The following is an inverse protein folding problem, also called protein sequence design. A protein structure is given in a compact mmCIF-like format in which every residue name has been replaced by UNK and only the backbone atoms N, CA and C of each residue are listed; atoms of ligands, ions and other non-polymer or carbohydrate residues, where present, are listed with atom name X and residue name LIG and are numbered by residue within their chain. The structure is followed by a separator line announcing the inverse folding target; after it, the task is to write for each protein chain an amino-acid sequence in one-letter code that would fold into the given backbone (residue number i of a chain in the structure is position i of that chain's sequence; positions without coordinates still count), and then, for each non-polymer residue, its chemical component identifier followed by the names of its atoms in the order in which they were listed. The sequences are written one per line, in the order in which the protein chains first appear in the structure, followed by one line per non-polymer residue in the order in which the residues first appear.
data_IF_418705619189
#
_entry.id   IF_418705619189
#
_cell.length_a   1.000
_cell.length_b   1.000
_cell.length_c   1.000
_cell.angle_alpha   90.00
_cell.angle_beta   90.00
_cell.angle_gamma   90.00
#
_symmetry.space_group_name_H-M   'P 1'
#
loop_
_entity.id
_entity.type
_entity.pdbx_description
1 polymer ?
#
# COMPACT_ATOMS: atom_id res chain seq x y z
N UNK A 1 -2.29 -29.47 -76.44
CA UNK A 1 -1.52 -28.68 -77.50
C UNK A 1 -0.84 -27.62 -76.55
N UNK A 2 0.47 -27.52 -76.05
CA UNK A 2 1.84 -27.73 -76.34
C UNK A 2 1.59 -26.04 -77.09
N UNK A 3 2.87 -25.04 -76.13
CA UNK A 3 4.06 -25.38 -76.21
C UNK A 3 4.39 -24.45 -75.17
N UNK A 4 5.18 -24.97 -73.96
CA UNK A 4 6.76 -24.89 -74.22
C UNK A 4 7.71 -23.62 -74.79
N UNK A 5 8.59 -23.24 -74.35
CA UNK A 5 10.06 -23.13 -73.26
C UNK A 5 10.62 -22.48 -72.41
N UNK A 6 10.64 -22.84 -71.62
CA UNK A 6 12.66 -23.28 -71.16
C UNK A 6 13.43 -22.29 -71.16
N UNK A 7 14.22 -21.64 -69.97
CA UNK A 7 15.76 -22.09 -70.11
C UNK A 7 16.00 -21.88 -68.97
N UNK A 8 16.70 -23.24 -68.09
CA UNK A 8 18.22 -23.32 -67.21
C UNK A 8 18.92 -22.69 -66.15
N UNK A 9 19.07 -22.69 -64.99
CA UNK A 9 19.84 -24.17 -64.70
C UNK A 9 19.97 -24.16 -63.41
N UNK A 10 20.29 -25.27 -62.26
CA UNK A 10 20.48 -25.27 -61.23
C UNK A 10 22.23 -25.86 -61.18
N UNK A 11 22.71 -25.09 -60.31
CA UNK A 11 24.11 -26.20 -59.27
C UNK A 11 25.08 -25.61 -58.71
N UNK A 12 25.10 -25.33 -57.22
CA UNK A 12 25.84 -26.22 -56.47
C UNK A 12 25.85 -26.07 -55.12
N UNK A 13 26.08 -27.02 -54.60
CA UNK A 13 25.77 -26.75 -52.37
C UNK A 13 27.32 -26.43 -51.71
N UNK A 14 26.77 -26.23 -50.90
CA UNK A 14 27.30 -26.68 -49.39
C UNK A 14 28.05 -25.60 -48.62
N UNK A 15 27.45 -25.57 -47.32
CA UNK A 15 28.21 -24.41 -46.31
C UNK A 15 27.26 -24.34 -45.00
N UNK A 16 27.83 -24.91 -44.24
CA UNK A 16 27.19 -25.61 -42.47
C UNK A 16 27.39 -24.16 -41.77
N UNK A 17 26.17 -23.54 -41.31
CA UNK A 17 26.39 -22.56 -39.98
C UNK A 17 24.86 -22.59 -39.23
N UNK A 18 25.21 -23.28 -37.90
CA UNK A 18 23.80 -22.81 -36.88
C UNK A 18 24.14 -21.98 -36.53
N UNK A 19 23.12 -21.27 -35.85
CA UNK A 19 23.17 -20.00 -34.73
C UNK A 19 21.98 -19.88 -34.15
N UNK A 20 22.27 -19.44 -32.82
CA UNK A 20 21.03 -20.26 -31.47
C UNK A 20 20.02 -18.55 -31.21
N UNK A 21 19.21 -18.48 -30.46
CA UNK A 21 19.04 -17.91 -29.23
C UNK A 21 19.11 -16.69 -29.60
N UNK A 22 17.96 -16.13 -29.47
CA UNK A 22 17.58 -14.30 -29.69
C UNK A 22 17.09 -14.50 -28.06
N UNK A 23 17.74 -13.57 -27.48
CA UNK A 23 17.47 -12.82 -26.17
C UNK A 23 17.14 -11.85 -26.50
N UNK A 24 15.92 -11.33 -25.93
CA UNK A 24 15.04 -10.58 -25.66
C UNK A 24 16.07 -9.25 -24.93
N UNK A 25 16.66 -8.01 -25.04
CA UNK A 25 17.03 -6.72 -24.50
C UNK A 25 16.08 -6.38 -23.42
N UNK A 26 16.09 -6.16 -22.43
CA UNK A 26 15.58 -4.72 -21.62
C UNK A 26 15.99 -3.41 -22.16
N UNK A 27 15.25 -2.62 -22.34
CA UNK A 27 15.43 -1.27 -23.31
C UNK A 27 15.67 -0.61 -21.89
N UNK A 28 16.92 -0.37 -21.50
CA UNK A 28 17.14 0.78 -20.75
C UNK A 28 16.81 2.54 -21.42
N UNK A 29 15.83 3.02 -20.77
CA UNK A 29 16.18 4.76 -21.43
C UNK A 29 16.82 5.31 -20.80
N UNK A 30 18.18 5.81 -21.17
CA UNK A 30 18.93 6.87 -20.52
C UNK A 30 18.76 8.36 -21.43
N UNK A 31 18.32 9.16 -21.06
CA UNK A 31 17.91 10.25 -21.61
C UNK A 31 18.91 11.09 -21.39
N UNK A 32 20.03 11.84 -22.27
CA UNK A 32 21.08 12.59 -22.26
C UNK A 32 20.65 13.76 -23.03
N UNK A 33 20.20 15.04 -22.31
CA UNK A 33 20.32 16.58 -23.06
C UNK A 33 21.53 17.01 -22.83
N UNK A 34 21.72 17.70 -24.61
CA UNK A 34 22.47 17.87 -24.93
C UNK A 34 22.65 19.55 -25.01
N UNK A 35 22.47 20.64 -24.05
CA UNK A 35 23.34 21.74 -23.92
C UNK A 35 24.04 22.33 -23.13
N UNK A 36 25.14 23.02 -23.36
CA UNK A 36 26.26 23.64 -22.82
C UNK A 36 25.48 24.94 -21.44
N UNK A 37 25.77 25.16 -20.10
CA UNK A 37 25.56 26.04 -19.50
C UNK A 37 25.96 25.36 -18.32
N UNK A 38 26.69 26.15 -17.46
CA UNK A 38 26.99 25.91 -15.80
C UNK A 38 25.65 25.69 -15.36
N UNK A 39 25.20 24.57 -15.03
CA UNK A 39 24.01 24.50 -13.99
C UNK A 39 24.54 22.66 -13.30
N UNK A 40 24.33 22.74 -11.72
CA UNK A 40 24.79 21.63 -11.05
C UNK A 40 24.29 20.24 -11.77
N UNK A 41 25.30 19.87 -11.22
CA UNK A 41 24.72 18.25 -11.56
C UNK A 41 23.28 18.02 -10.68
N UNK A 42 22.26 17.83 -11.64
CA UNK A 42 20.92 17.41 -10.75
C UNK A 42 20.86 15.83 -10.76
N UNK A 43 21.80 15.66 -9.30
CA UNK A 43 21.10 13.95 -9.26
C UNK A 43 19.92 13.61 -9.56
N UNK A 44 20.09 12.23 -9.79
CA UNK A 44 19.05 11.86 -10.28
C UNK A 44 18.46 10.21 -10.16
N UNK A 45 17.25 10.34 -9.89
CA UNK A 45 16.75 9.03 -9.56
C UNK A 45 16.45 7.84 -10.83
N UNK A 46 16.76 6.92 -10.83
CA UNK A 46 16.54 6.46 -12.07
C UNK A 46 15.21 5.24 -11.46
N UNK A 47 14.80 5.39 -13.13
CA UNK A 47 13.37 4.48 -13.08
C UNK A 47 13.48 3.06 -14.25
N UNK A 48 13.00 2.14 -13.87
CA UNK A 48 13.00 1.23 -14.69
C UNK A 48 11.20 0.46 -14.94
N UNK A 49 11.06 0.36 -16.20
CA UNK A 49 9.94 -0.50 -16.18
C UNK A 49 10.04 -1.77 -16.53
N UNK A 50 9.68 -2.82 -16.30
CA UNK A 50 9.48 -4.31 -16.87
C UNK A 50 7.81 -5.30 -16.80
N UNK A 51 7.80 -6.21 -16.96
CA UNK A 51 6.89 -6.93 -16.82
C UNK A 51 6.78 -7.99 -15.31
N UNK A 52 5.45 -7.62 -14.62
CA UNK A 52 5.42 -8.61 -13.65
C UNK A 52 4.08 -10.10 -13.97
N UNK A 53 4.07 -10.31 -15.17
CA UNK A 53 2.94 -11.61 -15.51
C UNK A 53 2.08 -10.89 -15.99
N UNK A 54 0.94 -11.10 -15.59
CA UNK A 54 -0.72 -11.01 -16.73
C UNK A 54 -2.05 -11.42 -15.19
N UNK A 55 -2.76 -10.22 -15.61
CA UNK A 55 -4.23 -10.26 -14.74
C UNK A 55 -5.40 -10.93 -15.54
N UNK A 56 -6.59 -11.25 -15.32
CA UNK A 56 -7.90 -11.25 -15.81
C UNK A 56 -8.25 -10.05 -15.51
N UNK A 57 -8.61 -9.32 -16.41
CA UNK A 57 -9.50 -8.46 -15.75
C UNK A 57 -10.97 -8.81 -15.32
N UNK A 58 -11.26 -8.21 -13.98
CA UNK A 58 -12.15 -8.75 -13.26
C UNK A 58 -13.85 -8.70 -14.34
N UNK A 59 -14.35 -7.79 -14.22
CA UNK A 59 -15.34 -6.85 -15.21
C UNK A 59 -15.56 -7.77 -17.09
N UNK A 60 -14.29 -7.52 -17.51
CA UNK A 60 -14.20 -7.97 -19.08
C UNK A 60 -13.68 -8.98 -19.26
N UNK A 61 -13.59 -10.04 -18.66
CA UNK A 61 -12.66 -11.40 -18.51
C UNK A 61 -11.37 -11.26 -19.44
N UNK A 62 -10.89 -10.14 -19.62
CA UNK A 62 -9.64 -10.09 -20.88
C UNK A 62 -8.37 -10.21 -19.92
N UNK A 63 -7.61 -10.52 -20.71
CA UNK A 63 -5.80 -10.68 -20.35
C UNK A 63 -5.46 -9.44 -20.14
N UNK A 64 -4.40 -8.94 -19.29
CA UNK A 64 -3.84 -7.83 -19.20
C UNK A 64 -2.45 -8.11 -18.69
N UNK A 65 -1.54 -7.39 -19.35
CA UNK A 65 -0.04 -7.52 -19.17
C UNK A 65 -0.03 -6.73 -17.63
N UNK A 66 0.68 -7.13 -16.83
CA UNK A 66 0.97 -5.88 -15.38
C UNK A 66 2.53 -5.77 -15.56
N UNK A 67 2.32 -4.37 -15.41
CA UNK A 67 3.65 -3.62 -15.50
C UNK A 67 4.58 -3.12 -14.02
N UNK A 68 5.49 -3.97 -13.70
CA UNK A 68 6.62 -3.10 -12.75
C UNK A 68 7.17 -1.84 -13.22
N UNK A 69 6.95 -1.18 -12.35
CA UNK A 69 8.26 0.56 -11.80
C UNK A 69 8.76 0.38 -10.94
N UNK A 70 10.37 0.65 -11.09
CA UNK A 70 11.48 0.10 -9.81
C UNK A 70 12.30 1.80 -9.72
N UNK A 71 11.97 2.45 -8.77
CA UNK A 71 13.00 3.52 -8.85
C UNK A 71 13.89 3.12 -7.71
N UNK A 72 15.11 3.79 -7.90
CA UNK A 72 15.99 4.04 -7.87
C UNK A 72 16.82 5.10 -7.36
N UNK A 73 16.97 5.60 -6.34
CA UNK A 73 17.40 7.01 -6.07
C UNK A 73 19.21 6.76 -5.37
N UNK A 74 19.89 7.78 -5.31
CA UNK A 74 21.36 7.96 -5.01
C UNK A 74 21.80 7.33 -3.61
N UNK A 75 20.76 7.91 -2.47
CA UNK A 75 21.04 7.00 -1.62
C UNK A 75 20.87 5.47 -1.30
N UNK A 76 20.79 4.77 -2.14
CA UNK A 76 20.29 3.65 -2.12
C UNK A 76 19.07 2.90 -2.26
N UNK A 77 18.23 4.16 -1.83
CA UNK A 77 16.64 3.67 -1.35
C UNK A 77 16.05 3.18 -2.68
N UNK A 78 15.13 2.12 -2.80
CA UNK A 78 14.49 1.78 -3.78
C UNK A 78 12.62 1.10 -3.65
N UNK A 79 12.25 1.64 -4.76
CA UNK A 79 10.28 1.61 -4.52
C UNK A 79 10.12 0.80 -5.66
N UNK A 80 9.08 -0.29 -5.09
CA UNK A 80 8.46 -0.90 -6.81
C UNK A 80 7.07 -0.45 -6.51
N UNK A 81 6.68 -0.09 -7.53
CA UNK A 81 5.02 -0.71 -7.91
C UNK A 81 4.46 -1.24 -9.06
N UNK A 82 3.53 -2.00 -8.90
CA UNK A 82 3.09 -2.79 -10.23
C UNK A 82 1.40 -2.01 -10.40
N UNK A 83 1.07 -2.58 -12.02
CA UNK A 83 -0.35 -1.87 -12.15
C UNK A 83 -1.25 -2.20 -11.98
N UNK A 84 -1.13 -3.82 -11.59
CA UNK A 84 -2.06 -3.94 -11.00
C UNK A 84 -2.43 -3.74 -9.45
N UNK A 85 -3.63 -3.21 -9.21
CA UNK A 85 -4.40 -2.49 -7.88
C UNK A 85 -3.08 -1.45 -7.21
N UNK A 86 -2.59 -0.78 -8.34
CA UNK A 86 -1.50 0.52 -8.15
C UNK A 86 -0.81 -0.03 -7.07
N UNK A 87 0.26 -1.51 -6.57
CA UNK A 87 0.08 -1.83 -5.23
C UNK A 87 1.39 -1.47 -5.40
N UNK A 88 1.76 -0.77 -4.48
CA UNK A 88 3.46 -1.04 -3.69
C UNK A 88 4.08 -2.36 -3.47
N UNK A 89 4.99 -2.99 -4.30
CA UNK A 89 5.21 -4.18 -3.80
C UNK A 89 6.54 -4.55 -2.97
N UNK A 90 7.42 -3.14 -3.10
CA UNK A 90 8.84 -3.48 -2.34
C UNK A 90 9.35 -1.66 -1.83
N UNK A 91 9.64 -1.18 -0.62
CA UNK A 91 10.22 -0.26 -0.53
C UNK A 91 11.39 -0.73 0.39
N UNK A 92 12.72 -0.65 -0.59
CA UNK A 92 14.16 -1.09 0.01
C UNK A 92 14.82 -0.05 0.77
N UNK A 93 15.01 -0.01 2.03
CA UNK A 93 15.40 1.04 3.16
C UNK A 93 17.18 0.89 3.63
N UNK A 94 18.25 1.71 3.36
CA UNK A 94 18.90 1.41 3.94
C UNK A 94 19.19 1.36 5.51
N UNK A 95 19.60 0.49 6.26
CA UNK A 95 19.79 0.30 8.17
C UNK A 95 20.91 1.24 8.37
N UNK A 96 21.22 1.69 9.34
CA UNK A 96 22.52 2.04 10.11
C UNK A 96 23.59 1.29 9.88
N UNK A 97 23.23 0.00 9.90
CA UNK A 97 24.77 -0.85 9.37
C UNK A 97 24.93 -1.19 7.67
N UNK A 98 24.43 -0.50 6.98
CA UNK A 98 24.62 -0.03 5.38
C UNK A 98 23.93 -1.32 5.16
N UNK A 99 23.06 -1.78 5.32
CA UNK A 99 22.06 -3.24 4.99
C UNK A 99 20.90 -2.63 4.42
N UNK A 100 20.46 -3.29 3.23
CA UNK A 100 19.34 -3.13 2.60
C UNK A 100 18.43 -3.99 2.80
N UNK A 101 17.20 -3.20 3.56
CA UNK A 101 16.15 -4.40 3.59
C UNK A 101 14.78 -3.58 3.03
N UNK A 102 14.06 -4.71 2.68
CA UNK A 102 13.05 -4.20 2.28
C UNK A 102 11.73 -4.58 3.26
N UNK A 103 11.27 -3.05 3.34
CA UNK A 103 10.28 -2.09 4.74
C UNK A 103 8.93 -3.03 4.28
N UNK A 104 8.48 -3.60 3.29
CA UNK A 104 6.92 -3.78 3.32
C UNK A 104 6.75 -4.95 3.05
N UNK A 105 5.59 -5.90 3.26
CA UNK A 105 5.15 -7.12 3.07
C UNK A 105 4.62 -7.00 1.50
N UNK A 106 4.11 -7.97 0.95
CA UNK A 106 3.95 -8.36 -0.41
C UNK A 106 4.84 -9.98 -0.66
N UNK A 107 3.99 -9.58 -1.92
CA UNK A 107 4.61 -11.28 -2.93
C UNK A 107 5.20 -11.01 -4.10
N UNK A 108 5.96 -12.08 -4.38
CA UNK A 108 6.51 -12.53 -5.29
C UNK A 108 6.39 -12.23 -6.99
N UNK A 109 5.16 -12.62 -6.66
CA UNK A 109 3.88 -13.08 -8.59
C UNK A 109 2.53 -12.48 -7.84
N UNK A 110 2.27 -12.36 -9.39
CA UNK A 110 0.19 -12.11 -9.64
C UNK A 110 -0.51 -13.41 -8.45
N UNK A 111 0.26 -14.41 -8.51
CA UNK A 111 -0.78 -14.96 -7.90
C UNK A 111 -0.67 -14.99 -6.60
N UNK A 112 0.39 -14.32 -5.89
CA UNK A 112 0.18 -14.39 -4.67
C UNK A 112 -0.72 -13.01 -4.42
N UNK A 113 -0.33 -12.02 -4.96
CA UNK A 113 -1.19 -10.73 -4.94
C UNK A 113 -3.01 -11.06 -4.93
N UNK A 114 -3.20 -12.05 -5.81
CA UNK A 114 -4.67 -12.90 -6.20
C UNK A 114 -5.30 -13.66 -5.16
N UNK A 115 -4.54 -14.25 -4.18
CA UNK A 115 -4.77 -15.22 -3.33
C UNK A 115 -5.55 -14.52 -2.12
N UNK A 116 -6.63 -15.08 -2.25
CA UNK A 116 -7.89 -15.18 -0.98
C UNK A 116 -7.34 -14.61 0.49
N UNK A 117 -6.23 -15.15 0.63
CA UNK A 117 -5.68 -14.57 1.91
C UNK A 117 -4.90 -13.45 1.80
N UNK A 118 -4.89 -12.96 0.83
CA UNK A 118 -4.25 -11.38 0.33
C UNK A 118 -4.76 -10.52 1.05
N UNK A 119 -3.80 -9.41 2.20
CA UNK A 119 -5.22 -8.56 3.06
C UNK A 119 -4.86 -7.09 2.69
N UNK A 120 -4.72 -6.86 1.32
CA UNK A 120 -4.57 -6.11 0.70
C UNK A 120 -3.29 -4.97 0.66
N UNK A 121 -2.25 -6.17 0.60
CA UNK A 121 -0.76 -5.58 0.54
C UNK A 121 -0.70 -4.77 -0.40
N UNK A 122 -0.09 -3.10 -0.10
CA UNK A 122 0.23 -2.54 -0.06
C UNK A 122 -0.61 -1.66 -1.66
N UNK A 123 -1.81 -1.99 -1.64
CA UNK A 123 -2.87 -1.68 -2.86
C UNK A 123 -2.84 -0.44 -2.56
N UNK A 124 -3.35 0.35 -3.74
CA UNK A 124 -4.72 1.90 -3.22
C UNK A 124 -6.16 0.86 -3.46
N UNK A 125 -6.48 1.10 -2.44
CA UNK A 125 -7.95 1.17 -1.79
C UNK A 125 -8.87 2.05 -2.28
N UNK A 126 -10.21 1.36 -2.74
CA UNK A 126 -11.12 2.43 -3.27
C UNK A 126 -12.06 1.62 -3.61
N UNK A 127 -13.27 1.95 -4.35
CA UNK A 127 -13.85 3.59 -4.28
C UNK A 127 -13.92 4.33 -2.66
N UNK A 128 -14.23 3.39 -1.78
CA UNK A 128 -14.29 4.10 -0.34
C UNK A 128 -13.56 2.94 0.47
N UNK A 129 -12.15 3.68 0.95
CA UNK A 129 -11.36 2.76 2.15
C UNK A 129 -12.01 2.77 3.38
N UNK A 130 -11.60 1.45 4.28
CA UNK A 130 -12.15 1.47 5.47
C UNK A 130 -13.72 0.85 5.16
N UNK A 131 -14.95 0.66 6.01
CA UNK A 131 -16.21 0.42 6.54
C UNK A 131 -17.03 1.65 6.12
N UNK A 132 -18.11 1.25 5.16
CA UNK A 132 -19.69 1.89 5.33
C UNK A 132 -20.54 0.53 6.02
N UNK A 133 -20.94 1.50 6.63
CA UNK A 133 -22.10 1.26 8.04
C UNK A 133 -23.53 0.62 7.35
N UNK A 134 -23.82 -0.40 7.31
CA UNK A 134 -24.79 -1.31 6.60
C UNK A 134 -24.93 -1.57 5.61
N UNK A 135 -23.19 -1.79 4.81
CA UNK A 135 -23.88 -1.43 3.44
C UNK A 135 -24.57 -0.59 2.76
N UNK A 136 -24.74 0.21 3.42
CA UNK A 136 -25.66 1.53 2.56
C UNK A 136 -25.60 3.06 2.77
N UNK A 137 -25.87 4.25 2.40
CA UNK A 137 -25.98 5.21 2.66
C UNK A 137 -26.61 6.42 1.67
N UNK A 138 -26.86 7.90 1.91
CA UNK A 138 -27.79 8.18 1.61
C UNK A 138 -27.07 9.66 0.88
N UNK A 139 -27.97 9.80 -0.59
CA UNK A 139 -27.17 10.93 -1.39
C UNK A 139 -28.57 11.72 -1.67
N UNK A 140 -28.70 13.21 -1.16
CA UNK A 140 -29.68 13.75 -1.75
C UNK A 140 -30.95 13.13 -1.57
N UNK A 141 -31.59 12.46 -0.18
CA UNK A 141 -32.80 11.61 -0.46
C UNK A 141 -32.83 10.38 -0.76
N UNK A 142 -31.47 9.80 -1.66
CA UNK A 142 -31.74 8.48 -2.46
C UNK A 142 -30.71 7.49 -1.44
N UNK A 143 -31.49 6.34 -0.88
CA UNK A 143 -30.93 5.59 -0.99
C UNK A 143 -29.78 4.98 -1.79
N UNK A 144 -28.83 4.06 -1.55
CA UNK A 144 -27.92 3.88 -2.37
C UNK A 144 -27.31 2.05 -0.89
N UNK A 145 -27.47 0.91 -1.61
CA UNK A 145 -26.93 -0.07 -1.20
C UNK A 145 -25.87 -0.44 -1.85
N UNK A 146 -24.60 -0.90 -0.98
CA UNK A 146 -23.14 -1.38 -1.52
C UNK A 146 -23.20 -2.52 -1.03
N UNK A 147 -22.34 -3.81 -1.63
CA UNK A 147 -22.39 -4.80 -1.32
C UNK A 147 -21.54 -5.42 -0.26
N UNK A 148 -22.14 -5.96 0.45
CA UNK A 148 -21.72 -6.25 1.59
C UNK A 148 -20.72 -7.38 1.14
N UNK A 149 -19.52 -7.93 2.43
CA UNK A 149 -18.16 -8.16 2.47
C UNK A 149 -17.75 -8.10 3.83
N UNK A 150 -18.20 -7.15 4.36
CA UNK A 150 -17.51 -7.93 6.00
C UNK A 150 -18.83 -7.78 6.75
N UNK A 151 -18.49 -9.04 7.71
CA UNK A 151 -19.74 -9.38 8.38
C UNK A 151 -20.84 -9.73 8.22
N UNK A 152 -21.38 -10.26 6.69
CA UNK A 152 -22.65 -9.95 5.68
C UNK A 152 -23.31 -8.78 6.35
N UNK A 153 -22.74 -7.72 6.49
CA UNK A 153 -23.46 -6.61 7.29
C UNK A 153 -23.20 -5.34 6.82
N UNK A 154 -21.70 -5.30 6.44
CA UNK A 154 -21.16 -3.95 6.29
C UNK A 154 -20.46 -3.97 4.68
N UNK A 155 -20.26 -2.80 4.05
CA UNK A 155 -18.93 -2.76 3.14
C UNK A 155 -17.59 -2.82 3.56
N UNK A 156 -16.52 -3.18 3.48
CA UNK A 156 -14.79 -3.23 3.89
C UNK A 156 -14.16 -2.73 1.94
N UNK A 157 -13.35 -1.36 2.44
CA UNK A 157 -12.76 -1.23 1.10
C UNK A 157 -13.07 -1.54 0.09
N UNK A 158 -14.05 -0.96 -0.25
CA UNK A 158 -15.09 -0.82 -1.72
C UNK A 158 -15.21 -1.91 -2.71
N UNK A 159 -15.43 -3.23 -1.58
CA UNK A 159 -16.26 -3.89 -1.73
C UNK A 159 -15.51 -5.49 -2.04
N UNK A 160 -16.13 -6.50 -2.85
CA UNK A 160 -15.35 -7.60 -3.14
C UNK A 160 -14.62 -7.45 -4.48
N UNK A 161 -14.65 -6.58 -5.43
CA UNK A 161 -13.78 -6.37 -6.61
C UNK A 161 -13.19 -4.52 -6.61
N UNK A 162 -12.78 -4.16 -5.40
CA UNK A 162 -12.64 -2.97 -4.85
C UNK A 162 -10.82 -2.57 -6.20
N UNK A 163 -10.90 -1.46 -5.66
CA UNK A 163 -9.62 -0.84 -6.97
C UNK A 163 -8.39 -1.47 -6.84
N UNK A 164 -8.25 -2.78 -6.34
CA UNK A 164 -6.99 -3.33 -5.67
C UNK A 164 -7.19 -4.55 -6.65
N UNK A 165 -8.19 -4.87 -7.32
CA UNK A 165 -8.35 -5.91 -8.10
C UNK A 165 -8.41 -5.58 -9.45
N UNK A 166 -8.11 -4.47 -9.75
CA UNK A 166 -8.05 -4.23 -11.46
C UNK A 166 -6.70 -3.60 -11.56
N UNK A 167 -6.10 -4.03 -13.16
CA UNK A 167 -4.90 -3.64 -13.40
C UNK A 167 -5.49 -2.23 -13.98
N UNK A 168 -4.48 -1.33 -13.67
CA UNK A 168 -4.28 0.37 -13.95
C UNK A 168 -3.49 0.39 -15.40
N UNK A 169 -3.78 1.44 -16.18
CA UNK A 169 -3.55 2.04 -17.52
C UNK A 169 -2.25 2.84 -17.01
N UNK A 170 -0.93 2.60 -17.53
CA UNK A 170 0.12 3.51 -16.82
C UNK A 170 0.46 4.14 -18.13
N UNK A 171 0.86 5.40 -17.36
CA UNK A 171 1.85 6.21 -18.41
C UNK A 171 3.05 7.13 -17.57
N UNK A 172 3.96 7.06 -18.07
CA UNK A 172 5.49 7.60 -17.33
C UNK A 172 6.03 8.86 -18.10
N UNK A 173 6.41 9.86 -17.34
CA UNK A 173 6.73 11.35 -17.69
C UNK A 173 8.05 11.32 -16.77
N UNK A 174 8.92 11.04 -17.35
CA UNK A 174 10.50 11.02 -16.67
C UNK A 174 10.27 10.13 -15.39
N UNK A 175 10.54 10.34 -14.63
CA UNK A 175 10.63 9.88 -12.96
C UNK A 175 8.85 9.36 -12.35
N UNK A 176 8.41 10.27 -13.35
CA UNK A 176 6.81 10.16 -12.32
C UNK A 176 6.36 9.10 -12.85
N UNK A 177 5.03 8.69 -12.45
CA UNK A 177 4.39 7.55 -13.34
C UNK A 177 2.71 7.35 -12.42
N UNK A 178 2.41 7.47 -13.31
CA UNK A 178 0.70 7.17 -13.19
C UNK A 178 0.02 6.28 -13.70
N UNK A 179 -0.85 6.03 -12.58
CA UNK A 179 -1.63 4.62 -12.87
C UNK A 179 -3.06 5.49 -13.30
N UNK A 180 -3.78 4.98 -14.01
CA UNK A 180 -5.30 5.47 -13.81
C UNK A 180 -6.41 3.95 -14.54
N UNK A 181 -7.42 4.67 -13.63
CA UNK A 181 -8.42 3.50 -13.58
C UNK A 181 -9.78 3.79 -14.03
N UNK A 182 -10.89 3.62 -14.54
CA UNK A 182 -12.35 3.99 -14.76
C UNK A 182 -13.26 2.62 -13.64
N UNK A 183 -13.92 3.40 -12.81
CA UNK A 183 -14.47 2.50 -12.26
C UNK A 183 -15.79 3.14 -12.95
N UNK A 184 -16.76 1.74 -13.39
CA UNK A 184 -18.11 2.13 -14.12
C UNK A 184 -19.38 2.64 -12.93
N UNK A 185 -20.16 3.10 -13.56
CA UNK A 185 -21.55 3.42 -12.68
C UNK A 185 -22.00 2.22 -12.51
N UNK A 186 -22.73 2.06 -10.76
CA UNK A 186 -23.33 0.98 -10.35
C UNK A 186 -22.39 -0.19 -9.66
N UNK A 187 -20.88 -0.29 -10.26
CA UNK A 187 -19.51 -1.18 -9.71
C UNK A 187 -19.97 -1.21 -8.22
N UNK A 188 -20.26 -2.15 -7.66
CA UNK A 188 -20.31 -2.47 -6.14
C UNK A 188 -21.20 -1.52 -5.87
N UNK A 189 -22.70 -1.14 -5.89
CA UNK A 189 -23.79 -0.74 -5.56
C UNK A 189 -23.44 1.33 -5.63
N UNK A 190 -22.18 1.55 -6.32
CA UNK A 190 -21.69 3.02 -5.72
C UNK A 190 -22.71 3.69 -7.45
N UNK A 191 -23.33 4.88 -6.95
CA UNK A 191 -23.53 5.95 -8.15
C UNK A 191 -22.58 6.46 -8.95
N UNK A 192 -22.93 6.98 -10.06
CA UNK A 192 -21.26 7.74 -10.57
C UNK A 192 -20.42 6.56 -11.13
N UNK A 193 -19.96 6.94 -12.60
CA UNK A 193 -18.64 6.42 -12.64
C UNK A 193 -17.36 7.33 -12.45
N UNK A 194 -16.62 6.69 -12.48
CA UNK A 194 -15.50 7.59 -11.45
C UNK A 194 -13.85 7.40 -12.60
N UNK A 195 -13.62 8.64 -12.55
CA UNK A 195 -12.42 8.77 -13.16
C UNK A 195 -10.88 8.75 -12.12
N UNK A 196 -10.43 7.61 -11.85
CA UNK A 196 -9.08 7.62 -10.84
C UNK A 196 -7.46 7.67 -11.18
N UNK A 197 -7.06 8.40 -10.50
CA UNK A 197 -5.56 8.70 -11.20
C UNK A 197 -4.86 8.60 -9.60
N UNK A 198 -3.86 7.55 -9.58
CA UNK A 198 -2.84 7.19 -8.64
C UNK A 198 -1.24 7.86 -9.33
N UNK A 199 -0.44 8.85 -8.79
CA UNK A 199 1.13 9.44 -9.18
C UNK A 199 1.68 8.96 -8.04
N UNK A 200 2.59 8.61 -8.43
CA UNK A 200 4.01 8.11 -8.01
C UNK A 200 5.05 8.91 -8.54
N UNK A 201 6.04 9.32 -7.22
CA UNK A 201 7.39 9.52 -7.81
C UNK A 201 8.23 9.55 -6.40
N UNK A 202 9.78 9.05 -6.39
CA UNK A 202 10.93 8.48 -5.37
C UNK A 202 11.29 9.74 -6.04
N UNK A 203 11.98 10.68 -4.55
CA UNK A 203 12.95 12.12 -4.72
C UNK A 203 14.61 11.29 -3.38
N UNK A 204 15.70 11.88 -4.48
CA UNK A 204 16.79 11.79 -3.71
C UNK A 204 16.54 11.46 -2.14
N UNK A 205 15.92 12.70 -1.22
CA UNK A 205 15.54 13.18 0.26
C UNK A 205 14.84 12.24 0.62
N UNK A 206 14.98 10.38 0.00
CA UNK A 206 13.94 9.39 0.67
C UNK A 206 12.42 9.61 0.87
N UNK A 207 12.17 10.47 0.08
CA UNK A 207 10.70 10.42 0.13
C UNK A 207 9.95 9.79 -1.48
N UNK A 208 9.10 9.10 -0.76
CA UNK A 208 7.89 8.55 -1.86
C UNK A 208 7.00 9.36 -1.86
N UNK A 209 6.27 10.45 -2.82
CA UNK A 209 5.43 11.03 -2.88
C UNK A 209 4.33 9.71 -3.64
N UNK A 210 2.90 10.52 -3.65
CA UNK A 210 1.92 9.11 -3.88
C UNK A 210 0.61 10.87 -3.72
N UNK A 211 -0.03 10.58 -4.85
CA UNK A 211 -1.32 11.24 -4.96
C UNK A 211 -2.48 11.02 -5.75
N UNK A 212 -3.22 11.03 -5.06
CA UNK A 212 -4.90 10.44 -5.60
C UNK A 212 -5.56 11.46 -5.82
N UNK A 213 -5.81 11.07 -6.98
CA UNK A 213 -7.13 12.11 -8.10
C UNK A 213 -8.32 11.47 -8.47
N UNK A 214 -9.24 12.23 -8.16
CA UNK A 214 -10.78 11.30 -8.96
C UNK A 214 -11.44 12.59 -9.52
N UNK A 215 -11.99 12.22 -10.28
CA UNK A 215 -13.53 12.88 -10.55
C UNK A 215 -14.82 11.91 -10.93
N UNK A 216 -16.00 12.53 -11.11
CA UNK A 216 -17.07 11.67 -10.76
C UNK A 216 -18.29 11.79 -11.77
N UNK A 217 -19.08 11.46 -12.38
CA UNK A 217 -20.28 11.40 -13.24
C UNK A 217 -21.61 11.84 -12.79
N UNK A 218 -21.21 11.33 -11.82
CA UNK A 218 -22.49 12.02 -10.77
C UNK A 218 -21.72 11.86 -9.20
N UNK A 219 -22.81 12.64 -7.93
CA UNK A 219 -22.34 12.47 -6.68
C UNK A 219 -21.89 11.32 -6.06
N UNK A 220 -21.11 11.09 -6.20
CA UNK A 220 -20.66 9.55 -5.08
C UNK A 220 -19.53 10.08 -4.14
N UNK A 221 -19.75 8.89 -3.34
CA UNK A 221 -18.53 8.84 -1.75
C UNK A 221 -17.42 8.04 -2.44
N UNK A 222 -16.25 8.97 -2.23
CA UNK A 222 -14.80 8.64 -2.59
C UNK A 222 -14.26 8.42 -1.14
N UNK A 223 -13.57 7.86 -0.64
CA UNK A 223 -11.79 7.98 -0.41
C UNK A 223 -11.23 6.45 -0.61
N UNK A 224 -9.87 7.34 -1.12
CA UNK A 224 -8.61 6.29 -1.32
C UNK A 224 -7.79 6.38 -0.80
N UNK A 225 -7.18 4.94 -0.23
CA UNK A 225 -5.48 5.09 0.31
C UNK A 225 -4.79 4.53 0.06
N UNK A 226 -3.61 4.14 0.47
CA UNK A 226 -2.51 2.78 0.27
C UNK A 226 -2.80 1.81 1.57
N UNK A 227 -2.47 0.93 1.27
CA UNK A 227 -2.47 -0.08 2.37
C UNK A 227 -1.35 -1.14 2.69
N UNK A 228 -0.49 -0.09 2.74
CA UNK A 228 0.97 -0.76 3.21
C UNK A 228 1.50 -1.35 4.01
N UNK A 229 1.75 -2.33 4.29
CA UNK A 229 2.06 -3.09 5.94
C UNK A 229 3.81 -3.07 6.30
N UNK A 230 4.16 -1.83 6.69
CA UNK A 230 5.20 -2.06 7.36
C UNK A 230 5.76 -2.53 8.33
N UNK A 231 7.31 -3.04 8.44
CA UNK A 231 7.95 -3.43 9.17
C UNK A 231 9.76 -2.72 8.91
N UNK A 232 9.77 -1.73 9.62
CA UNK A 232 10.99 -1.14 9.81
C UNK A 232 12.64 -2.31 10.21
N UNK A 233 12.46 -3.17 10.25
CA UNK A 233 13.40 -4.27 11.23
C UNK A 233 13.48 -5.30 9.51
N UNK A 234 13.01 -4.65 8.31
CA UNK A 234 12.61 -5.83 7.52
C UNK A 234 11.49 -7.01 7.38
N UNK A 235 10.52 -6.54 6.41
CA UNK A 235 9.54 -7.26 5.86
C UNK A 235 9.09 -8.97 6.85
N UNK A 236 10.54 -9.29 6.54
CA UNK A 236 9.99 -11.31 7.41
C UNK A 236 11.18 -11.42 8.88
N UNK A 237 10.88 -10.24 9.54
CA UNK A 237 11.19 -10.31 11.07
C UNK A 237 10.04 -10.63 11.92
N UNK A 238 8.90 -10.15 11.34
CA UNK A 238 8.34 -11.01 12.68
C UNK A 238 7.84 -10.07 13.47
N UNK A 239 6.57 -10.32 14.43
CA UNK A 239 5.92 -9.48 15.38
C UNK A 239 7.22 -8.78 16.64
N UNK A 240 8.33 -9.45 17.03
CA UNK A 240 8.66 -9.65 18.19
C UNK A 240 9.65 -7.95 17.50
N UNK A 241 9.96 -8.07 16.45
CA UNK A 241 10.59 -6.54 16.16
C UNK A 241 9.23 -5.40 15.60
N UNK A 242 8.10 -6.08 14.73
CA UNK A 242 7.35 -4.87 15.08
C UNK A 242 7.12 -4.14 16.80
N UNK A 243 7.19 -4.86 17.73
CA UNK A 243 6.70 -4.85 19.14
C UNK A 243 7.90 -3.83 19.51
N UNK A 244 8.85 -3.61 19.34
CA UNK A 244 10.20 -2.95 19.39
C UNK A 244 9.87 -1.39 18.41
N UNK A 245 9.22 -1.23 17.36
CA UNK A 245 9.13 -0.29 16.79
C UNK A 245 8.29 0.79 17.92
N UNK A 246 9.37 1.81 18.10
CA UNK A 246 8.40 3.32 18.38
C UNK A 246 7.79 4.60 17.65
N UNK A 247 6.63 4.31 17.96
CA UNK A 247 5.65 5.24 17.29
C UNK A 247 5.25 6.60 18.05
N UNK A 248 5.02 7.84 17.10
CA UNK A 248 4.47 8.69 17.60
C UNK A 248 3.67 9.43 16.57
N UNK A 249 2.17 9.11 17.49
CA UNK A 249 1.16 9.88 16.20
C UNK A 249 0.30 11.30 16.47
N UNK A 250 0.37 12.56 15.81
CA UNK A 250 -0.09 13.73 15.55
C UNK A 250 -1.41 13.61 15.35
N UNK A 251 -2.06 12.81 16.77
CA UNK A 251 -4.09 13.27 16.77
C UNK A 251 -4.16 13.05 17.98
N UNK A 252 -5.22 14.11 18.42
CA UNK A 252 -5.46 14.12 19.79
C UNK A 252 -7.01 13.41 20.41
N UNK A 253 -7.07 12.88 19.25
CA UNK A 253 -8.30 11.72 18.78
C UNK A 253 -8.63 10.78 18.41
N UNK A 254 -9.64 9.91 18.57
CA UNK A 254 -9.83 8.87 17.70
C UNK A 254 -11.72 9.11 17.10
N UNK A 255 -12.18 8.30 16.09
CA UNK A 255 -13.31 7.73 15.88
C UNK A 255 -13.99 6.67 16.72
N UNK A 256 -14.93 7.08 17.97
CA UNK A 256 -14.98 5.87 18.29
C UNK A 256 -15.84 4.96 17.40
N UNK A 257 -15.90 3.58 17.79
CA UNK A 257 -16.74 2.60 17.06
C UNK A 257 -17.36 1.72 17.78
N UNK A 258 -17.93 0.92 17.61
CA UNK A 258 -18.66 -0.34 18.34
C UNK A 258 -17.86 -1.52 17.85
N UNK A 259 -18.43 -2.99 18.25
CA UNK A 259 -17.86 -4.45 17.80
C UNK A 259 -17.75 -4.75 16.64
N UNK A 260 -18.21 -4.20 15.50
CA UNK A 260 -17.72 -4.14 14.15
C UNK A 260 -17.13 -3.49 13.61
N UNK A 261 -16.41 -2.49 14.61
CA UNK A 261 -15.51 -1.48 14.24
C UNK A 261 -15.95 -0.36 13.10
N UNK A 262 -17.31 -0.21 13.21
CA UNK A 262 -18.36 1.13 12.65
C UNK A 262 -18.10 1.91 13.84
N UNK A 263 -18.07 3.55 12.94
CA UNK A 263 -17.92 4.23 13.55
C UNK A 263 -19.46 4.76 13.99
N UNK A 264 -19.61 5.20 15.97
CA UNK A 264 -20.83 6.01 16.32
C UNK A 264 -21.25 7.02 15.55
N UNK A 265 -20.03 7.93 14.96
CA UNK A 265 -20.18 9.28 15.22
C UNK A 265 -19.13 10.40 16.31
N UNK A 266 -19.03 9.21 17.13
CA UNK A 266 -18.26 10.44 18.18
C UNK A 266 -17.14 10.05 18.38
N UNK A 267 -16.28 11.21 19.03
CA UNK A 267 -14.78 11.24 18.69
C UNK A 267 -13.72 10.75 20.52
N UNK A 268 -13.46 10.08 21.05
CA UNK A 268 -12.91 9.96 22.14
C UNK A 268 -11.43 10.62 21.96
N UNK A 269 -10.95 11.33 23.32
CA UNK A 269 -9.99 12.60 23.61
C UNK A 269 -8.74 10.98 23.97
N UNK A 270 -7.46 10.93 22.96
CA UNK A 270 -6.55 10.26 23.26
C UNK A 270 -6.00 10.07 24.81
N UNK A 271 -5.77 11.29 25.23
CA UNK A 271 -5.07 11.69 26.25
C UNK A 271 -5.31 11.23 27.81
N UNK A 272 -4.36 10.09 28.32
CA UNK A 272 -5.00 9.60 29.11
C UNK A 272 -4.86 8.29 29.00
N UNK A 273 -5.20 7.56 27.85
CA UNK A 273 -5.54 6.25 27.54
C UNK A 273 -4.71 5.42 26.60
N UNK A 274 -4.80 4.70 26.38
CA UNK A 274 -3.80 3.68 25.27
C UNK A 274 -3.57 4.32 24.23
N UNK A 275 -4.49 4.55 23.87
CA UNK A 275 -4.81 5.52 22.28
C UNK A 275 -3.21 6.96 22.33
N UNK A 276 -2.55 6.99 23.40
CA UNK A 276 -2.53 8.02 23.75
C UNK A 276 -0.85 8.45 22.83
N UNK A 277 -0.65 8.43 22.08
CA UNK A 277 -0.08 8.14 20.79
C UNK A 277 0.80 9.67 20.76
N UNK A 278 0.58 10.48 21.46
CA UNK A 278 1.55 11.93 20.86
C UNK A 278 2.56 11.91 21.22
N UNK A 279 2.78 11.20 22.14
CA UNK A 279 4.62 11.04 23.12
C UNK A 279 5.29 9.40 22.35
N UNK A 280 6.60 9.77 21.77
CA UNK A 280 6.72 8.22 21.45
C UNK A 280 6.49 7.10 22.70
N UNK A 281 5.93 5.96 21.75
CA UNK A 281 5.88 4.81 22.52
C UNK A 281 6.68 3.91 21.88
N UNK A 282 7.13 2.59 22.23
CA UNK A 282 7.42 1.55 21.90
C UNK A 282 5.46 0.36 21.54
N UNK A 283 5.75 0.12 20.40
CA UNK A 283 4.37 -0.67 20.12
C UNK A 283 4.10 -1.86 21.05
N UNK A 284 4.82 -2.80 21.18
CA UNK A 284 4.44 -3.68 22.08
C UNK A 284 3.77 -3.51 23.34
N UNK A 285 4.38 -2.19 24.47
CA UNK A 285 3.92 -2.14 24.98
C UNK A 285 2.10 -1.61 25.12
N UNK A 286 2.52 -0.29 24.03
CA UNK A 286 1.39 0.41 24.10
C UNK A 286 -0.02 -0.64 23.30
N UNK A 287 0.34 -1.41 22.85
CA UNK A 287 -0.64 -2.08 22.43
C UNK A 287 -1.42 -3.32 23.42
N UNK A 288 -0.53 -3.88 24.82
CA UNK A 288 -0.75 -4.38 25.40
C UNK A 288 -1.56 -3.29 26.18
N UNK A 289 -1.79 -2.57 26.12
CA UNK A 289 -3.02 -1.81 27.08
C UNK A 289 -4.08 -1.49 26.39
N UNK A 290 -4.10 -1.45 24.09
CA UNK A 290 -5.31 -1.07 23.28
C UNK A 290 -6.36 -2.16 23.98
N UNK A 291 -7.46 -1.23 24.03
CA UNK A 291 -8.63 -2.69 23.57
C UNK A 291 -8.63 -3.74 22.73
N UNK A 292 -8.94 -5.00 22.47
CA UNK A 292 -8.81 -5.31 21.64
C UNK A 292 -7.36 -6.37 21.55
N UNK A 293 -6.77 -6.57 20.48
CA UNK A 293 -5.48 -7.45 20.19
C UNK A 293 -4.77 -6.28 19.46
N UNK A 294 -4.72 -5.45 19.41
CA UNK A 294 -3.93 -4.26 18.73
C UNK A 294 -4.70 -3.33 18.69
N UNK A 295 -4.11 -2.19 17.44
CA UNK A 295 -4.48 -1.07 16.96
C UNK A 295 -5.72 -1.25 15.99
N UNK A 296 -6.94 -1.55 15.12
CA UNK A 296 -6.96 -0.75 14.56
C UNK A 296 -8.40 0.39 14.32
N UNK A 297 -7.27 1.69 14.26
CA UNK A 297 -8.51 2.94 14.80
C UNK A 297 -8.04 3.78 13.94
N UNK A 298 -8.64 4.91 13.90
CA UNK A 298 -9.05 5.67 12.83
C UNK A 298 -8.33 7.41 14.37
N UNK A 299 -7.70 7.48 13.71
CA UNK A 299 -6.70 8.66 14.41
C UNK A 299 -6.77 9.65 13.85
N UNK A 300 -7.55 10.94 14.54
CA UNK A 300 -7.86 12.18 13.32
C UNK A 300 -6.87 13.06 14.12
N UNK A 301 -6.10 13.31 12.96
CA UNK A 301 -5.15 14.08 12.77
C UNK A 301 -5.04 15.42 13.02
N UNK A 302 -4.31 16.13 13.72
CA UNK A 302 -4.42 17.66 14.40
C UNK A 302 -3.63 18.02 13.28
N UNK A 303 -4.50 19.24 12.21
CA UNK A 303 -3.77 20.25 11.46
C UNK A 303 -4.04 21.62 11.64
N UNK A 304 -3.30 22.33 11.35
CA UNK A 304 -3.71 23.52 11.32
C UNK A 304 -4.48 24.09 9.90
N UNK A 305 -5.19 25.19 10.00
CA UNK A 305 -6.48 25.72 8.88
C UNK A 305 -5.91 26.05 7.43
N UNK A 306 -4.18 26.29 7.94
CA UNK A 306 -3.97 26.85 6.73
C UNK A 306 -2.71 25.57 6.42
N UNK A 307 -3.04 24.46 6.39
CA UNK A 307 -1.50 23.85 6.93
C UNK A 307 -2.21 22.72 5.68
N UNK A 308 -1.28 22.27 4.31
CA UNK A 308 -1.67 21.50 3.01
C UNK A 308 -1.25 20.13 3.13
N UNK A 309 0.10 20.00 3.81
CA UNK A 309 0.54 18.52 4.03
C UNK A 309 0.75 18.23 5.57
N UNK A 310 0.21 17.39 6.56
CA UNK A 310 0.71 17.53 8.72
C UNK A 310 1.14 16.84 8.26
N UNK A 311 2.00 16.98 8.73
CA UNK A 311 2.85 15.62 10.04
C UNK A 311 1.74 14.80 10.72
N UNK A 312 1.54 13.27 10.36
CA UNK A 312 0.85 13.02 10.72
C UNK A 312 1.20 11.53 11.60
N UNK A 313 2.70 11.08 11.51
CA UNK A 313 3.31 9.80 12.06
C UNK A 313 4.90 10.08 11.98
N UNK A 314 5.62 9.38 13.05
CA UNK A 314 6.77 8.64 13.19
C UNK A 314 6.69 7.85 13.39
N UNK A 315 7.70 6.59 12.99
CA UNK A 315 7.84 5.62 13.60
C UNK A 315 9.39 4.84 13.00
N UNK A 316 9.99 4.28 14.62
CA UNK A 316 11.77 4.63 14.32
C UNK A 316 11.90 2.84 15.01
N UNK A 317 12.66 1.64 14.13
CA UNK A 317 13.19 0.63 14.31
C UNK A 317 14.38 1.00 15.13
N UNK A 318 14.45 0.88 16.36
CA UNK A 318 15.86 1.17 17.02
C UNK A 318 16.85 0.60 16.53
N UNK A 319 16.83 -1.15 16.46
CA UNK A 319 18.08 -1.60 15.82
C UNK A 319 18.59 -1.71 14.57
N UNK A 320 17.85 -1.41 13.48
CA UNK A 320 18.00 -0.62 12.42
C UNK A 320 18.48 0.26 11.84
N UNK A 321 18.25 1.37 13.17
CA UNK A 321 17.73 3.07 12.69
C UNK A 321 16.80 3.31 11.89
N UNK A 322 16.12 2.65 10.83
CA UNK A 322 15.17 2.93 10.08
C UNK A 322 14.11 3.75 10.66
N UNK A 323 13.74 5.26 10.08
CA UNK A 323 12.71 5.58 10.43
C UNK A 323 11.77 5.66 9.19
N UNK A 324 10.63 5.99 9.57
CA UNK A 324 9.30 6.38 8.90
C UNK A 324 8.45 7.47 9.28
N UNK A 325 8.05 8.97 8.30
CA UNK A 325 7.33 9.85 8.75
C UNK A 325 6.38 9.66 7.74
N UNK A 326 5.17 10.10 8.01
CA UNK A 326 3.77 10.18 7.01
C UNK A 326 3.47 11.84 7.43
N UNK A 327 3.24 12.36 6.32
CA UNK A 327 2.91 13.88 6.06
C UNK A 327 1.34 13.47 4.69
N UNK A 328 0.20 14.41 5.53
CA UNK A 328 -0.87 14.22 4.47
C UNK A 328 -1.71 14.95 4.21
N UNK A 329 -2.29 15.66 3.46
CA UNK A 329 -3.68 16.57 3.21
C UNK A 329 -4.85 15.80 4.32
N UNK A 330 -5.08 14.13 4.27
CA UNK A 330 -6.13 13.70 5.14
C UNK A 330 -6.28 14.06 6.31
N UNK A 331 -7.63 14.38 6.71
CA UNK A 331 -8.10 14.49 8.47
C UNK A 331 -7.58 12.94 9.02
N UNK A 332 -7.00 11.86 8.59
CA UNK A 332 -7.25 10.75 9.37
C UNK A 332 -6.33 10.07 8.46
N UNK A 333 -5.70 9.14 10.55
CA UNK A 333 -4.92 7.92 9.80
C UNK A 333 -5.68 6.86 10.26
N UNK A 334 -5.50 5.44 9.39
CA UNK A 334 -5.79 4.21 10.24
C UNK A 334 -4.56 3.85 10.77
N UNK A 335 -4.32 3.28 12.13
CA UNK A 335 -3.33 2.80 12.77
C UNK A 335 -3.89 1.24 12.33
N UNK A 336 -3.51 0.24 11.73
CA UNK A 336 -3.79 -0.96 11.88
C UNK A 336 -2.40 -2.10 12.36
N UNK A 337 -2.69 -2.74 13.19
CA UNK A 337 -1.15 -3.91 13.71
C UNK A 337 -1.09 -5.22 13.20
N UNK A 338 -1.95 -5.20 11.95
CA UNK A 338 -2.11 -6.79 11.47
C UNK A 338 -2.88 -7.63 12.34
N UNK A 339 -3.76 -7.39 12.89
CA UNK A 339 -4.09 -8.41 14.61
C UNK A 339 -5.08 -9.87 13.39
N UNK A 340 -5.61 -9.24 12.47
CA UNK A 340 -6.52 -10.52 11.72
C UNK A 340 -6.07 -11.13 10.60
N UNK A 341 -4.07 -11.21 10.67
CA UNK A 341 -3.57 -12.08 10.29
C UNK A 341 -2.94 -13.17 10.90
N UNK A 342 -2.73 -14.55 10.54
CA UNK A 342 -2.56 -15.64 10.95
C UNK A 342 -1.44 -15.66 12.08
N UNK A 343 -2.41 -16.45 13.36
CA UNK A 343 -1.32 -17.26 14.32
C UNK A 343 -2.09 -18.57 14.68
N UNK A 344 -1.14 -19.12 13.82
CA UNK A 344 -1.59 -20.63 13.73
C UNK A 344 -1.41 -21.59 15.14
N UNK A 345 -0.37 -21.08 16.07
CA UNK A 345 0.10 -21.19 17.31
C UNK A 345 -1.14 -20.65 18.63
N UNK A 346 -2.02 -19.59 18.35
CA UNK A 346 -2.76 -18.84 19.05
C UNK A 346 -1.71 -18.27 20.00
N UNK A 347 -1.19 -17.84 19.91
CA UNK A 347 -0.03 -17.26 20.74
C UNK A 347 0.85 -16.19 20.50
N UNK A 348 0.66 -15.47 19.63
CA UNK A 348 1.26 -14.18 19.24
C UNK A 348 0.45 -12.77 19.95
N UNK A 349 0.98 -12.45 21.18
CA UNK A 349 0.35 -11.10 21.98
C UNK A 349 1.76 -10.19 22.33
N UNK A 350 1.27 -8.93 21.88
CA UNK A 350 2.02 -7.94 22.34
C UNK A 350 2.39 -8.06 24.49
N UNK A 351 3.34 -7.81 24.75
CA UNK A 351 4.10 -8.08 26.10
C UNK A 351 4.00 -6.64 26.68
N UNK A 352 3.76 -6.32 28.41
CA UNK A 352 3.90 -5.32 29.21
C UNK A 352 5.54 -5.20 29.56
N UNK A 353 6.21 -4.09 29.62
CA UNK A 353 7.17 -3.97 29.74
C UNK A 353 8.08 -4.43 31.68
N UNK A 354 7.37 -5.08 31.70
CA UNK A 354 8.23 -5.91 33.57
C UNK A 354 8.61 -6.98 33.18
N UNK A 355 9.60 -7.51 31.92
CA UNK A 355 10.60 -8.77 32.20
C UNK A 355 11.92 -7.76 32.19
N UNK A 356 12.81 -8.07 33.62
CA UNK A 356 14.13 -7.51 33.45
C UNK A 356 14.93 -8.01 32.18
N UNK A 357 13.94 -9.13 31.85
CA UNK A 357 14.99 -10.64 30.53
C UNK A 357 14.37 -9.77 29.50
N UNK A 358 13.25 -9.14 28.70
CA UNK A 358 13.00 -8.53 27.62
C UNK A 358 13.97 -8.39 26.66
N UNK A 359 14.97 -8.60 26.59
CA UNK A 359 16.43 -8.39 25.81
C UNK A 359 17.08 -9.30 25.48
N UNK A 360 17.43 -10.44 26.32
CA UNK A 360 18.03 -11.98 26.73
C UNK A 360 17.89 -12.79 25.38
N UNK A 361 15.78 -13.16 24.94
CA UNK A 361 16.11 -14.04 24.53
C UNK A 361 15.38 -13.80 22.58
N UNK A 362 17.10 -13.64 22.05
CA UNK A 362 17.11 -14.05 20.53
C UNK A 362 17.48 -15.55 20.67
N UNK A 363 16.67 -16.28 19.68
CA UNK A 363 16.25 -18.02 19.37
C UNK A 363 14.74 -18.29 20.12
N UNK A 364 13.73 -17.73 20.04
CA UNK A 364 12.79 -19.28 19.96
C UNK A 364 12.64 -19.91 18.24
N UNK A 365 13.22 -20.84 18.22
CA UNK A 365 12.61 -21.61 16.98
C UNK A 365 10.99 -21.96 17.57
N UNK A 366 10.52 -21.79 16.22
CA UNK A 366 8.95 -21.54 16.69
C UNK A 366 8.30 -23.08 16.74
N UNK A 367 8.04 -23.56 18.09
CA UNK A 367 7.53 -24.57 18.47
C UNK A 367 6.70 -24.82 17.12
N UNK A 368 6.48 -25.77 16.72
CA UNK A 368 5.34 -25.92 15.71
C UNK A 368 4.29 -27.63 16.09
N UNK A 369 3.77 -27.09 17.21
CA UNK A 369 2.88 -28.19 17.09
C UNK A 369 2.14 -28.82 16.27
N UNK A 370 2.55 -29.96 15.70
CA UNK A 370 1.43 -30.67 15.17
C UNK A 370 0.08 -30.58 14.63
N UNK A 371 -0.57 -29.70 13.81
CA UNK A 371 -1.71 -29.36 13.60
C UNK A 371 -1.71 -27.69 13.50
N UNK A 372 -1.41 -27.15 12.87
CA UNK A 372 -2.25 -25.89 12.41
C UNK A 372 -3.30 -25.45 11.91
N UNK A 373 -3.95 -24.66 12.97
CA UNK A 373 -5.62 -23.93 12.46
C UNK A 373 -5.70 -23.14 11.22
N UNK A 374 -4.07 -22.66 11.20
CA UNK A 374 -4.51 -21.21 10.17
C UNK A 374 -3.16 -21.08 9.64
N UNK A 375 -2.89 -21.02 8.99
CA UNK A 375 -1.17 -21.24 8.14
C UNK A 375 -0.94 -19.97 7.48
N UNK A 376 0.38 -19.53 7.86
CA UNK A 376 0.96 -18.09 7.62
C UNK A 376 0.68 -17.49 6.25
N UNK A 377 0.37 -16.32 5.65
CA UNK A 377 0.53 -15.80 4.31
C UNK A 377 2.11 -16.17 4.20
N UNK A 378 2.31 -16.84 2.87
CA UNK A 378 3.55 -16.87 2.42
C UNK A 378 3.78 -15.71 1.21
N UNK A 379 4.92 -15.04 1.72
CA UNK A 379 5.00 -13.34 1.52
C UNK A 379 6.53 -14.08 0.66
N UNK A 380 7.16 -12.76 -0.11
CA UNK A 380 8.05 -12.63 -0.81
C UNK A 380 9.94 -13.50 -0.23
N UNK A 381 10.12 -13.54 -1.06
CA UNK A 381 11.17 -14.82 -0.69
C UNK A 381 11.29 -16.02 -0.01
N UNK A 382 9.86 -16.23 -0.14
CA UNK A 382 9.18 -17.94 1.21
C UNK A 382 9.34 -17.07 2.45
N UNK A 383 8.62 -16.10 2.76
CA UNK A 383 8.44 -15.02 3.99
C UNK A 383 7.07 -15.69 4.78
N UNK A 384 7.60 -15.79 5.84
CA UNK A 384 5.99 -15.96 6.83
C UNK A 384 5.40 -15.03 7.33
N UNK A 385 4.03 -14.55 6.99
CA UNK A 385 3.72 -13.41 7.91
C UNK A 385 2.26 -14.03 8.60
N UNK A 386 2.76 -13.53 9.93
CA UNK A 386 1.90 -13.36 10.57
C UNK A 386 1.13 -12.39 11.21
N UNK A 387 -0.13 -12.54 12.29
CA UNK A 387 -0.57 -11.91 13.27
C UNK A 387 0.49 -10.82 14.03
N UNK A 388 0.33 -9.27 13.60
CA UNK A 388 1.83 -8.35 14.58
C UNK A 388 2.65 -8.39 13.50
N UNK A 389 3.06 -9.49 12.62
CA UNK A 389 4.15 -8.91 11.44
C UNK A 389 4.52 -7.60 10.99
N UNK A 390 3.47 -6.68 10.74
CA UNK A 390 3.74 -5.71 10.32
C UNK A 390 3.00 -4.53 11.03
N UNK A 391 2.71 -3.16 10.73
CA UNK A 391 1.84 -2.55 10.69
C UNK A 391 1.38 -1.52 9.48
N UNK A 392 0.15 -0.59 9.50
CA UNK A 392 -0.59 0.33 8.39
C UNK A 392 -0.79 1.59 8.82
N UNK A 393 -0.41 2.49 8.29
CA UNK A 393 -0.83 3.88 8.55
C UNK A 393 -1.82 4.39 7.20
N UNK A 394 -2.92 4.03 6.71
CA UNK A 394 -3.46 4.59 5.98
C UNK A 394 -4.06 5.62 6.13
N UNK A 395 -3.40 6.78 4.91
CA UNK A 395 -4.14 8.12 5.12
C UNK A 395 -5.38 8.43 4.74
N UNK A 396 -6.99 8.72 5.36
CA UNK A 396 -7.74 8.58 4.89
C UNK A 396 -8.91 9.78 5.74
N UNK A 397 -10.21 9.93 4.73
CA UNK A 397 -10.97 10.01 5.40
C UNK A 397 -11.62 9.60 6.45
N UNK A 398 -12.42 9.79 7.79
CA UNK A 398 -13.02 8.80 8.45
C UNK A 398 -14.03 7.99 8.14
N UNK A 399 -13.63 6.56 8.71
CA UNK A 399 -14.44 5.02 8.13
C UNK A 399 -16.14 5.77 8.01
N UNK A 400 -17.01 5.28 7.64
CA UNK A 400 -18.27 6.02 7.34
C UNK A 400 -18.82 7.22 7.49
N UNK A 401 -17.54 8.13 6.79
CA UNK A 401 -17.87 9.58 7.08
C UNK A 401 -19.00 9.72 6.48
N UNK A 402 -19.68 9.16 5.46
CA UNK A 402 -20.67 9.52 4.42
C UNK A 402 -21.96 9.58 5.40
N UNK A 403 -22.27 8.70 6.22
CA UNK A 403 -23.35 8.32 7.23
C UNK A 403 -23.06 8.83 8.36
N UNK A 404 -22.47 10.22 8.60
CA UNK A 404 -22.15 10.73 9.42
C UNK A 404 -21.64 12.70 9.39
N UNK A 405 -22.83 13.33 9.37
CA UNK A 405 -22.79 14.62 8.69
C UNK A 405 -21.75 15.32 9.81
N UNK A 406 -21.39 15.36 10.80
CA UNK A 406 -20.35 15.78 11.83
C UNK A 406 -19.23 15.37 11.26
N UNK A 407 -18.66 14.19 10.34
CA UNK A 407 -16.97 14.00 9.59
C UNK A 407 -17.08 14.96 8.68
N UNK A 408 -15.62 14.80 8.06
CA UNK A 408 -15.44 15.77 7.03
C UNK A 408 -16.13 14.96 5.83
N UNK A 409 -16.37 16.07 4.87
CA UNK A 409 -17.65 15.56 3.86
C UNK A 409 -16.76 14.30 2.77
N UNK A 410 -17.15 13.75 2.44
CA UNK A 410 -16.67 12.08 1.92
C UNK A 410 -17.35 12.19 0.66
N UNK A 411 -18.39 12.97 -0.16
CA UNK A 411 -19.37 13.08 -1.52
C UNK A 411 -18.15 13.85 -2.58
N UNK A 412 -17.68 13.27 -3.41
CA UNK A 412 -17.50 14.29 -4.75
C UNK A 412 -18.34 14.16 -5.86
N UNK A 413 -18.77 15.75 -6.48
CA UNK A 413 -20.01 15.86 -7.13
C UNK A 413 -18.89 16.33 -8.35
N UNK A 414 -19.84 15.74 -9.67
CA UNK A 414 -19.30 16.52 -11.01
C UNK A 414 -19.54 18.07 -11.15
N UNK A 415 -17.89 18.31 -11.74
CA UNK A 415 -17.07 19.61 -11.89
C UNK A 415 -16.15 19.70 -10.38
N UNK A 416 -16.13 19.16 -9.39
CA UNK A 416 -14.90 18.77 -8.88
C UNK A 416 -13.92 17.43 -9.05
N UNK A 417 -12.55 17.88 -8.15
CA UNK A 417 -11.85 16.75 -8.34
C UNK A 417 -10.95 16.56 -6.83
N UNK A 418 -11.40 15.50 -6.36
CA UNK A 418 -10.99 14.68 -5.28
C UNK A 418 -9.42 14.69 -5.47
N UNK A 419 -8.43 15.05 -4.41
CA UNK A 419 -7.02 14.93 -4.46
C UNK A 419 -6.75 14.86 -2.64
N UNK A 420 -5.94 13.97 -2.74
CA UNK A 420 -5.44 13.55 -1.63
C UNK A 420 -3.88 13.06 -1.85
N UNK A 421 -3.10 13.77 -1.13
CA UNK A 421 -1.64 13.90 -1.36
C UNK A 421 -0.68 13.25 -0.04
N UNK A 422 0.07 11.64 -0.08
CA UNK A 422 0.88 11.32 1.02
C UNK A 422 2.41 11.37 0.60
N UNK A 423 3.10 11.60 1.54
CA UNK A 423 4.33 11.60 1.41
C UNK A 423 4.44 10.59 2.70
N UNK A 424 5.47 9.42 2.45
CA UNK A 424 6.80 8.38 3.10
C UNK A 424 7.90 8.69 2.87
N UNK A 425 8.50 9.61 3.84
CA UNK A 425 9.67 9.75 4.29
C UNK A 425 10.53 8.67 4.68
N UNK A 426 11.84 7.91 4.70
CA UNK A 426 12.19 7.23 5.27
C UNK A 426 14.04 7.99 5.41
N UNK A 427 14.58 7.20 6.49
CA UNK A 427 16.08 8.04 6.42
C UNK A 427 16.35 6.64 8.30
N UNK A 428 17.71 7.45 8.60
CA UNK A 428 18.35 6.72 9.38
C UNK A 428 18.18 7.77 10.28
N UNK A 429 17.73 7.24 11.58
CA UNK A 429 17.91 7.91 12.69
C UNK A 429 18.99 7.14 13.83
N UNK A 430 20.06 8.35 14.32
CA UNK A 430 20.93 9.09 14.54
C UNK A 430 20.96 9.42 16.08
N UNK A 431 21.01 8.85 17.25
CA UNK A 431 21.23 8.92 18.52
C UNK A 431 22.29 9.64 18.53
N UNK A 432 22.26 10.82 18.83
CA UNK A 432 23.38 11.87 19.40
C UNK A 432 23.74 11.45 20.86
#
# INVERSE_FOLDING_TARGET
MSASASVDSKRSSYGTGAGDGSQRDASTVTVRTMDGGQHAEQESVALTVDGFGTVKNPLTGVVEPVKRFTWVNESGMSVQVISYGAIITSVKVPGRDGSLDDVVMGFDDIPGYQTANNPYFGATVGRVANRVGGAKFTIDGVEYLVTKNWENRHQLHGGKIGFDKFNWASYVNGTVVTLTHTNPEGHEGYPGAVLTSVTYQLTNDNKFLVKFQATSSHPTPINLTNHSYFNLAGHATGHEEVYRHIITLNADRITETDEDSIPSGNFLCVGGTPYDLRIPRELGPAMSRAPGEGYDNNFCITKGTEQGLAFTARVVHPRSGRFLEVYTDQPGVQLYTSNGMPDPNRNIRPRAINAPDYYEVTHLEPVVPAMTSDPPIRGKGGAKYFKHGAFCLETQNFPDAINHANFPNSVLVPGETYSHEVVYKFGIYEEN
#
